data_IF_240480728833
#
_entry.id   IF_240480728833
#
_cell.length_a   1.000
_cell.length_b   1.000
_cell.length_c   1.000
_cell.angle_alpha   90.00
_cell.angle_beta   90.00
_cell.angle_gamma   90.00
#
_symmetry.space_group_name_H-M   'P 1'
#
loop_
_entity.id
_entity.type
_entity.pdbx_description
1 polymer ?
#
# COMPACT_ATOMS: atom_id res chain seq x y z
N UNK A 1 -62.82 13.72 4.36
CA UNK A 1 -63.10 14.32 3.43
C UNK A 1 -62.03 13.91 2.45
N UNK A 2 -62.92 12.97 1.03
CA UNK A 2 -61.59 12.13 0.57
C UNK A 2 -61.38 13.10 -0.90
N UNK A 3 -59.89 13.17 -0.99
CA UNK A 3 -59.08 14.51 -1.70
C UNK A 3 -59.26 13.96 -2.91
N UNK A 4 -60.31 14.58 -3.56
CA UNK A 4 -60.35 14.13 -5.37
C UNK A 4 -60.14 15.75 -5.77
N UNK A 5 -59.68 15.83 -6.76
CA UNK A 5 -59.23 16.90 -7.49
C UNK A 5 -60.15 18.39 -7.47
N UNK A 6 -61.25 18.03 -7.16
CA UNK A 6 -62.17 19.70 -7.03
C UNK A 6 -62.49 19.91 -5.62
N UNK A 7 -62.47 18.62 -4.73
CA UNK A 7 -62.63 19.01 -3.23
C UNK A 7 -61.22 19.53 -2.77
N UNK A 8 -59.79 19.30 -3.57
CA UNK A 8 -58.69 19.80 -2.79
C UNK A 8 -58.54 21.73 -3.95
N UNK A 9 -59.16 22.04 -4.75
CA UNK A 9 -59.68 23.24 -5.24
C UNK A 9 -59.61 24.03 -4.14
N UNK A 10 -60.65 23.84 -3.04
CA UNK A 10 -61.18 24.36 -2.02
C UNK A 10 -60.59 24.41 -1.07
N UNK A 11 -59.26 23.50 -0.77
CA UNK A 11 -58.73 23.59 0.61
C UNK A 11 -57.63 24.92 0.39
N UNK A 12 -57.78 25.50 1.75
CA UNK A 12 -56.37 26.87 1.78
C UNK A 12 -56.39 26.71 3.53
N UNK A 13 -55.06 27.20 3.47
CA UNK A 13 -54.21 27.22 4.80
C UNK A 13 -55.27 28.05 5.65
N UNK A 14 -56.09 27.45 7.16
CA UNK A 14 -56.50 28.45 7.94
C UNK A 14 -55.38 29.59 8.07
N UNK A 15 -56.09 30.97 8.89
CA UNK A 15 -55.75 32.09 9.33
C UNK A 15 -54.70 31.53 10.18
N UNK A 16 -53.36 32.48 10.49
CA UNK A 16 -52.76 32.50 11.82
C UNK A 16 -51.68 30.59 11.61
N UNK A 17 -52.21 29.78 10.44
CA UNK A 17 -51.08 28.52 10.55
C UNK A 17 -50.31 28.94 9.93
N UNK A 18 -48.55 27.66 9.76
CA UNK A 18 -47.64 28.12 9.03
C UNK A 18 -47.97 26.84 8.07
N UNK A 19 -48.34 25.91 8.29
CA UNK A 19 -48.92 24.37 7.82
C UNK A 19 -50.05 23.81 8.63
N UNK A 20 -50.56 23.09 7.61
CA UNK A 20 -51.61 22.13 7.85
C UNK A 20 -51.77 20.84 6.87
N UNK A 21 -52.12 20.02 7.76
CA UNK A 21 -52.42 18.45 6.88
C UNK A 21 -54.23 18.25 6.40
N UNK A 22 -54.85 17.91 5.90
CA UNK A 22 -55.78 17.49 5.14
C UNK A 22 -55.64 16.25 4.80
N UNK A 23 -56.37 15.38 6.20
CA UNK A 23 -56.35 13.74 5.46
C UNK A 23 -57.22 13.37 4.80
N UNK A 24 -57.10 12.23 4.11
CA UNK A 24 -57.97 11.51 3.41
C UNK A 24 -58.86 10.88 4.22
N UNK A 25 -60.14 10.95 4.23
CA UNK A 25 -61.33 9.94 4.69
C UNK A 25 -61.48 8.69 4.65
N UNK A 26 -60.42 8.01 3.47
CA UNK A 26 -61.11 6.60 2.91
C UNK A 26 -59.57 6.15 2.93
N UNK A 27 -58.47 6.69 3.48
CA UNK A 27 -56.90 6.15 3.02
C UNK A 27 -56.36 7.14 4.61
N UNK A 28 -56.67 6.34 5.67
CA UNK A 28 -56.09 7.06 7.18
C UNK A 28 -54.34 7.14 7.06
N UNK A 29 -53.86 8.18 6.54
CA UNK A 29 -52.38 8.22 6.86
C UNK A 29 -51.97 9.20 5.39
N UNK A 30 -52.60 9.11 4.81
CA UNK A 30 -52.31 10.06 3.90
C UNK A 30 -53.12 11.60 3.13
N UNK A 31 -52.82 12.23 3.18
CA UNK A 31 -52.74 13.81 3.26
C UNK A 31 -52.28 14.34 2.08
N UNK A 32 -53.25 16.16 2.35
CA UNK A 32 -52.37 17.01 1.26
C UNK A 32 -51.92 17.87 2.13
N UNK A 33 -50.44 18.11 2.37
CA UNK A 33 -50.10 19.24 3.52
C UNK A 33 -50.02 20.51 2.84
N UNK A 34 -50.29 21.57 2.99
CA UNK A 34 -50.58 23.33 2.83
C UNK A 34 -49.65 23.96 3.51
N UNK A 35 -48.86 25.35 2.76
CA UNK A 35 -47.79 25.84 3.68
C UNK A 35 -48.25 27.10 3.58
N UNK A 36 -47.88 28.07 4.46
CA UNK A 36 -47.96 29.16 4.39
C UNK A 36 -47.50 30.13 3.01
N UNK A 37 -46.39 29.74 1.87
CA UNK A 37 -45.83 30.17 1.37
C UNK A 37 -47.07 29.30 -0.53
N UNK A 38 -48.03 29.01 0.40
CA UNK A 38 -49.09 28.44 -1.14
C UNK A 38 -48.37 26.83 -1.13
N UNK A 39 -47.43 26.61 -1.10
CA UNK A 39 -47.22 24.64 -1.78
C UNK A 39 -48.07 24.16 -1.41
N UNK A 40 -48.21 23.60 -2.03
CA UNK A 40 -49.46 22.02 -1.82
C UNK A 40 -48.97 20.67 -2.19
N UNK A 41 -48.18 20.13 -1.04
CA UNK A 41 -47.59 18.57 -1.49
C UNK A 41 -48.57 17.34 -0.05
N UNK A 42 -48.59 16.43 -1.54
CA UNK A 42 -49.03 14.66 -0.65
C UNK A 42 -47.94 14.31 0.07
N UNK A 43 -48.66 13.76 1.22
CA UNK A 43 -47.86 13.20 2.09
C UNK A 43 -48.76 11.94 2.86
N UNK A 44 -47.49 10.78 3.48
CA UNK A 44 -48.29 9.56 3.96
C UNK A 44 -47.94 9.99 5.15
N UNK A 45 -48.50 9.71 6.06
CA UNK A 45 -48.11 10.00 7.75
C UNK A 45 -48.39 8.50 8.34
N UNK A 46 -47.47 7.79 9.04
CA UNK A 46 -47.48 6.55 9.85
C UNK A 46 -46.75 6.36 10.76
N UNK A 47 -47.77 5.43 11.41
CA UNK A 47 -46.61 4.87 13.20
C UNK A 47 -46.04 3.58 12.64
N UNK A 48 -44.08 3.75 13.01
CA UNK A 48 -44.07 2.03 12.76
C UNK A 48 -43.25 1.88 14.04
N UNK A 49 -43.04 1.30 14.78
CA UNK A 49 -42.94 1.29 16.04
C UNK A 49 -43.87 2.05 17.20
N UNK A 50 -42.40 2.56 17.72
CA UNK A 50 -42.64 4.29 18.98
C UNK A 50 -42.64 5.33 17.43
N UNK A 51 -42.24 5.14 16.57
CA UNK A 51 -42.12 6.48 15.92
C UNK A 51 -43.09 7.27 15.29
N UNK A 52 -43.68 8.09 14.98
CA UNK A 52 -43.78 8.68 13.83
C UNK A 52 -43.52 8.72 12.60
N UNK A 53 -43.67 8.79 11.32
CA UNK A 53 -43.10 8.41 9.95
C UNK A 53 -43.67 9.60 9.02
N UNK A 54 -43.54 10.73 8.66
CA UNK A 54 -44.13 11.08 7.52
C UNK A 54 -43.24 11.01 5.93
N UNK A 55 -43.69 10.61 4.90
CA UNK A 55 -43.23 10.71 3.69
C UNK A 55 -43.72 11.88 2.57
N UNK A 56 -43.01 12.56 2.17
CA UNK A 56 -43.96 13.38 1.32
C UNK A 56 -43.44 12.79 -0.31
N UNK A 57 -44.47 12.47 -1.06
CA UNK A 57 -44.92 11.69 -2.08
C UNK A 57 -44.45 12.91 -3.84
N UNK A 58 -44.91 14.43 -3.25
CA UNK A 58 -44.66 15.20 -4.61
C UNK A 58 -45.50 16.36 -4.28
N UNK A 59 -45.37 17.11 -5.23
CA UNK A 59 -46.40 18.50 -5.25
C UNK A 59 -47.24 18.13 -5.93
N UNK A 60 -48.77 18.91 -5.20
CA UNK A 60 -49.80 18.81 -6.32
C UNK A 60 -50.18 19.11 -7.58
N UNK A 61 -48.61 19.82 -7.89
CA UNK A 61 -48.55 20.75 -9.34
C UNK A 61 -47.63 19.77 -10.65
N UNK A 62 -47.02 18.34 -9.56
CA UNK A 62 -46.20 17.57 -10.13
C UNK A 62 -47.32 15.71 -10.60
N UNK A 63 -47.86 15.66 -9.35
CA UNK A 63 -48.56 14.68 -9.13
C UNK A 63 -50.18 14.52 -8.82
N UNK A 64 -50.83 13.74 -9.73
CA UNK A 64 -52.08 14.47 -9.71
C UNK A 64 -52.90 13.35 -8.27
N UNK A 65 -53.92 13.93 -8.39
CA UNK A 65 -54.46 12.86 -6.69
C UNK A 65 -54.48 11.49 -7.04
N UNK A 66 -54.82 10.98 -8.39
CA UNK A 66 -55.21 9.56 -8.29
C UNK A 66 -53.91 8.78 -8.43
N UNK A 67 -53.04 9.34 -8.96
CA UNK A 67 -51.60 8.55 -8.82
C UNK A 67 -51.09 8.74 -7.18
N UNK A 68 -51.46 9.79 -6.99
CA UNK A 68 -50.48 9.88 -5.28
C UNK A 68 -51.21 8.95 -4.58
N UNK A 69 -52.78 8.98 -4.46
CA UNK A 69 -53.68 8.15 -3.67
C UNK A 69 -52.77 6.37 -3.96
N UNK A 70 -52.37 5.62 -5.23
CA UNK A 70 -51.98 4.77 -5.67
C UNK A 70 -50.65 4.38 -4.98
N UNK A 71 -49.86 5.46 -5.16
CA UNK A 71 -48.39 5.66 -4.41
C UNK A 71 -48.45 5.91 -2.67
N UNK A 72 -49.17 6.18 -2.28
CA UNK A 72 -49.65 6.34 -0.96
C UNK A 72 -50.11 4.99 -0.30
N UNK A 73 -51.03 3.85 -0.80
CA UNK A 73 -51.37 2.72 -0.45
C UNK A 73 -50.36 1.78 -0.50
N UNK A 74 -49.18 1.91 -1.80
CA UNK A 74 -48.57 1.31 -1.68
C UNK A 74 -47.94 0.79 -0.54
N UNK A 75 -47.12 2.26 -0.16
CA UNK A 75 -46.42 2.15 1.16
C UNK A 75 -46.74 1.93 2.03
N UNK A 76 -47.95 1.96 2.29
CA UNK A 76 -48.93 2.06 3.89
C UNK A 76 -49.23 0.25 3.50
N UNK A 77 -49.06 -0.43 2.49
CA UNK A 77 -49.33 -1.40 2.44
C UNK A 77 -47.79 -2.02 2.82
N UNK A 78 -46.78 -1.26 2.19
CA UNK A 78 -45.19 -1.86 2.88
C UNK A 78 -45.06 -1.66 4.38
N UNK A 79 -45.59 -0.86 4.89
CA UNK A 79 -45.34 -0.51 6.52
C UNK A 79 -46.31 -1.71 7.14
N UNK A 80 -47.46 -1.64 6.58
CA UNK A 80 -48.73 -3.16 7.53
C UNK A 80 -47.96 -4.61 6.88
N UNK A 81 -46.37 -4.72 6.10
CA UNK A 81 -46.17 -5.75 6.03
C UNK A 81 -45.14 -6.01 6.80
N UNK A 82 -44.85 -4.52 7.62
CA UNK A 82 -43.77 -4.37 8.64
C UNK A 82 -42.35 -4.03 7.66
N UNK A 83 -42.33 -3.63 6.50
CA UNK A 83 -41.28 -2.54 6.33
C UNK A 83 -41.28 -1.03 6.76
N UNK A 84 -40.55 -0.11 6.68
CA UNK A 84 -40.30 0.98 7.31
C UNK A 84 -39.70 2.26 6.41
N UNK A 85 -40.39 2.15 4.95
CA UNK A 85 -39.68 2.90 3.66
C UNK A 85 -39.30 4.21 4.45
N UNK A 86 -39.70 5.08 5.00
CA UNK A 86 -39.42 6.13 5.21
C UNK A 86 -37.71 6.22 5.97
N UNK A 87 -37.47 4.58 7.24
CA UNK A 87 -36.24 4.38 7.18
C UNK A 87 -35.24 3.72 6.46
N UNK A 88 -35.72 3.18 5.95
CA UNK A 88 -35.25 2.82 4.57
C UNK A 88 -34.68 4.02 3.40
N UNK A 89 -35.27 5.42 3.39
CA UNK A 89 -35.23 6.17 2.44
C UNK A 89 -34.02 6.75 2.81
N UNK A 90 -33.97 7.34 4.29
CA UNK A 90 -32.75 7.55 5.39
C UNK A 90 -31.60 6.96 5.28
N UNK A 91 -31.70 5.39 5.43
CA UNK A 91 -30.35 4.71 5.05
C UNK A 91 -30.08 4.65 3.64
N UNK A 92 -30.84 5.02 3.20
CA UNK A 92 -30.35 4.69 1.47
C UNK A 92 -29.44 6.29 1.48
N UNK A 93 -30.01 7.23 1.65
CA UNK A 93 -30.04 8.71 1.74
C UNK A 93 -28.45 8.46 2.75
N UNK A 94 -28.16 7.92 3.50
CA UNK A 94 -26.88 8.02 4.52
C UNK A 94 -25.94 6.97 4.07
N UNK A 95 -26.01 5.70 3.44
CA UNK A 95 -25.32 5.33 2.49
C UNK A 95 -24.86 6.25 1.38
N UNK A 96 -25.54 6.81 0.28
CA UNK A 96 -25.32 7.75 -0.55
C UNK A 96 -24.40 8.73 -0.32
N UNK A 97 -24.60 9.52 1.04
CA UNK A 97 -24.05 10.27 1.33
C UNK A 97 -21.97 9.91 1.96
N UNK A 98 -21.90 9.07 1.77
CA UNK A 98 -20.52 8.30 2.84
C UNK A 98 -19.59 7.79 1.30
N UNK A 99 -19.11 9.06 1.23
CA UNK A 99 -17.71 9.15 -0.10
C UNK A 99 -16.36 8.18 0.33
N UNK A 100 -15.71 7.15 -0.27
CA UNK A 100 -14.93 7.20 0.13
C UNK A 100 -13.55 7.80 -0.05
N UNK A 101 -13.41 9.16 -0.12
CA UNK A 101 -12.45 10.28 0.74
C UNK A 101 -12.80 10.21 2.18
N UNK A 102 -14.14 10.26 2.53
CA UNK A 102 -14.58 10.59 3.99
C UNK A 102 -14.09 9.37 4.68
N UNK A 103 -13.79 8.05 4.33
CA UNK A 103 -13.37 7.40 5.07
C UNK A 103 -11.81 6.69 5.10
N UNK A 104 -11.09 7.62 4.04
CA UNK A 104 -10.14 7.02 3.96
C UNK A 104 -8.82 7.53 5.39
N UNK A 105 -9.08 8.27 5.95
CA UNK A 105 -8.28 9.27 7.09
C UNK A 105 -7.97 7.61 8.25
N UNK A 106 -9.82 6.83 8.46
CA UNK A 106 -9.84 6.10 10.02
C UNK A 106 -9.27 4.92 9.27
N UNK A 107 -9.21 4.64 8.01
CA UNK A 107 -8.49 3.27 7.41
C UNK A 107 -7.02 3.42 7.49
N UNK A 108 -6.08 5.04 6.78
CA UNK A 108 -4.73 4.93 7.06
C UNK A 108 -4.37 4.60 8.17
N UNK A 109 -5.25 5.80 9.18
CA UNK A 109 -4.38 5.69 10.65
C UNK A 109 -4.69 4.34 11.49
N UNK A 110 -5.32 3.43 11.00
CA UNK A 110 -5.14 1.74 11.19
C UNK A 110 -3.85 1.38 10.07
N UNK A 111 -3.72 1.75 9.16
CA UNK A 111 -2.53 0.96 8.69
C UNK A 111 -1.30 1.65 8.75
N UNK A 112 -1.13 2.75 9.75
CA UNK A 112 0.00 3.68 10.32
C UNK A 112 0.41 2.64 11.70
N UNK A 113 -0.61 2.30 12.29
CA UNK A 113 0.02 1.59 13.54
C UNK A 113 -0.08 0.25 13.15
N UNK A 114 -0.09 -0.02 11.89
CA UNK A 114 0.45 -1.66 11.66
C UNK A 114 1.38 -1.62 10.73
N UNK A 115 1.80 -0.95 10.20
CA UNK A 115 2.64 -1.35 8.87
C UNK A 115 4.13 -0.50 9.04
N UNK A 116 5.17 -0.60 8.30
CA UNK A 116 6.18 -0.17 8.70
C UNK A 116 6.31 1.31 7.85
N UNK A 117 7.12 2.49 8.15
CA UNK A 117 6.85 3.75 7.64
C UNK A 117 6.79 4.07 5.55
N UNK A 118 7.68 3.41 5.74
CA UNK A 118 7.84 3.40 4.24
C UNK A 118 6.69 2.41 3.34
N UNK A 119 6.15 1.02 4.15
CA UNK A 119 4.80 0.85 3.45
C UNK A 119 3.39 1.39 3.95
N UNK A 120 3.35 2.11 4.68
CA UNK A 120 2.57 3.12 5.01
C UNK A 120 2.85 4.23 4.17
N UNK A 121 3.61 5.50 3.74
CA UNK A 121 3.57 6.40 2.83
C UNK A 121 3.70 5.43 1.63
N UNK A 122 3.58 4.20 1.24
CA UNK A 122 3.43 3.66 0.03
C UNK A 122 1.60 3.11 -0.52
N UNK A 123 1.08 2.57 0.50
CA UNK A 123 -0.42 2.83 0.41
C UNK A 123 -1.20 4.06 0.47
N UNK A 124 -0.21 5.25 1.31
CA UNK A 124 -1.07 6.56 1.40
C UNK A 124 -1.02 7.07 -0.03
N UNK A 125 0.26 7.10 -0.69
CA UNK A 125 0.07 7.25 -2.03
C UNK A 125 -0.65 6.75 -2.61
N UNK A 126 -0.98 5.59 -3.02
CA UNK A 126 -1.92 5.00 -3.82
C UNK A 126 -2.82 5.28 -3.42
N UNK A 127 -3.39 5.27 -2.08
CA UNK A 127 -5.10 5.71 -2.27
C UNK A 127 -5.68 7.36 -2.18
N UNK A 128 -4.33 7.91 -1.92
CA UNK A 128 -4.74 9.35 -1.70
C UNK A 128 -4.22 10.41 -3.53
N UNK A 129 -3.46 9.83 -3.93
CA UNK A 129 -2.65 10.35 -5.15
C UNK A 129 -3.36 9.34 -6.68
N UNK A 130 -2.89 8.06 -6.56
CA UNK A 130 -3.18 7.35 -8.02
C UNK A 130 -5.09 7.29 -7.75
N UNK A 131 -5.60 7.06 -6.40
CA UNK A 131 -6.87 7.00 -6.33
C UNK A 131 -8.43 7.90 -6.05
N UNK A 132 -7.48 9.26 -6.04
CA UNK A 132 -8.09 10.49 -6.02
C UNK A 132 -9.45 10.64 -6.89
N UNK A 133 -9.28 10.09 -7.51
CA UNK A 133 -10.72 10.32 -9.08
C UNK A 133 -12.10 9.44 -7.48
N UNK A 134 -11.40 8.39 -6.91
CA UNK A 134 -12.49 7.87 -5.95
C UNK A 134 -13.08 9.23 -4.89
N UNK A 135 -12.27 9.27 -4.62
CA UNK A 135 -12.28 10.66 -3.15
C UNK A 135 -14.23 10.53 -3.04
N UNK A 136 -14.41 11.62 -4.05
CA UNK A 136 -15.73 12.29 -4.11
C UNK A 136 -16.96 11.26 -4.18
N UNK A 137 -16.66 10.19 -4.61
CA UNK A 137 -17.41 8.86 -5.05
C UNK A 137 -17.97 8.21 -4.15
N UNK A 138 -19.54 8.42 -4.16
CA UNK A 138 -19.91 7.36 -2.58
C UNK A 138 -19.85 5.70 -2.92
N UNK A 139 -19.70 5.14 -1.69
CA UNK A 139 -19.02 4.07 -1.94
C UNK A 139 -19.83 2.83 -2.37
N UNK A 140 -21.26 3.17 -2.06
CA UNK A 140 -22.38 2.16 -2.87
C UNK A 140 -22.19 2.09 -4.42
N UNK A 141 -21.62 3.74 -4.41
CA UNK A 141 -21.84 3.22 -6.10
C UNK A 141 -20.39 2.65 -6.98
N UNK A 142 -19.67 2.30 -5.98
CA UNK A 142 -18.11 2.09 -6.70
C UNK A 142 -18.29 0.56 -7.24
N UNK A 143 -18.15 0.23 -8.25
CA UNK A 143 -18.41 -0.87 -9.00
C UNK A 143 -16.89 -1.31 -9.68
N UNK A 144 -16.80 -3.17 -9.81
CA UNK A 144 -15.98 -3.55 -10.62
C UNK A 144 -14.84 -2.52 -11.76
N UNK A 145 -15.74 -2.47 -12.56
CA UNK A 145 -15.76 -1.87 -13.76
C UNK A 145 -15.17 -0.20 -13.93
N UNK A 146 -15.33 0.16 -13.30
CA UNK A 146 -14.57 1.34 -12.92
C UNK A 146 -13.64 1.34 -12.16
N UNK A 147 -13.30 0.11 -11.38
CA UNK A 147 -11.98 -0.01 -10.74
C UNK A 147 -10.90 -0.44 -12.14
N UNK A 148 -11.46 -1.40 -12.57
CA UNK A 148 -10.84 -2.19 -13.33
C UNK A 148 -10.03 -1.18 -14.69
N UNK A 149 -11.09 -0.15 -15.41
CA UNK A 149 -10.75 0.86 -16.17
C UNK A 149 -9.44 1.30 -15.53
N UNK A 150 -9.86 1.77 -14.45
CA UNK A 150 -8.72 2.58 -13.55
C UNK A 150 -7.29 2.35 -14.01
N UNK A 151 -7.26 0.98 -12.62
CA UNK A 151 -6.39 0.33 -12.77
C UNK A 151 -5.14 -0.12 -14.06
N UNK A 152 -6.08 -0.20 -15.58
CA UNK A 152 -5.87 -0.34 -17.09
C UNK A 152 -4.97 0.81 -17.11
N UNK A 153 -5.40 2.04 -16.94
CA UNK A 153 -5.26 3.49 -17.12
C UNK A 153 -3.70 3.72 -16.59
N UNK A 154 -3.98 3.12 -15.07
CA UNK A 154 -2.61 2.97 -14.42
C UNK A 154 -1.49 2.00 -15.00
N UNK A 155 -1.30 1.27 -15.39
CA UNK A 155 -0.90 0.75 -15.91
C UNK A 155 -0.26 0.66 -17.52
N UNK A 156 -1.18 1.34 -18.31
CA UNK A 156 -0.77 2.36 -19.70
C UNK A 156 0.09 3.19 -19.12
N UNK A 157 -0.07 4.71 -18.04
CA UNK A 157 0.73 5.63 -18.14
C UNK A 157 1.99 5.28 -16.49
N UNK A 158 1.92 4.49 -15.73
CA UNK A 158 2.87 3.94 -14.48
C UNK A 158 3.49 2.44 -14.44
N UNK A 159 2.89 1.80 -15.53
CA UNK A 159 3.44 0.48 -15.76
C UNK A 159 2.80 -1.07 -14.76
N UNK A 160 2.95 -1.72 -15.17
CA UNK A 160 1.76 -3.08 -14.47
C UNK A 160 2.15 -3.19 -13.53
N UNK A 161 3.27 -2.91 -12.63
CA UNK A 161 3.89 -3.25 -11.51
C UNK A 161 3.23 -2.22 -10.76
N UNK A 162 2.68 -0.66 -10.83
CA UNK A 162 2.00 0.28 -9.86
C UNK A 162 0.97 0.03 -10.01
N UNK A 163 0.15 -0.71 -11.05
CA UNK A 163 -1.20 -0.92 -11.38
C UNK A 163 -1.55 -2.02 -10.17
N UNK A 164 -0.91 -3.25 -10.14
CA UNK A 164 -0.99 -3.92 -9.20
C UNK A 164 -0.91 -3.72 -7.80
N UNK A 165 0.13 -2.74 -7.13
CA UNK A 165 0.41 -2.10 -6.14
C UNK A 165 -1.14 -1.56 -5.48
N UNK A 166 -1.64 -0.47 -6.20
CA UNK A 166 -2.40 0.48 -6.36
C UNK A 166 -4.18 -0.78 -5.74
N UNK A 167 -3.79 -1.76 -7.28
CA UNK A 167 -4.93 -2.39 -7.01
C UNK A 167 -4.80 -3.30 -5.16
N UNK A 168 -3.97 -3.49 -5.54
CA UNK A 168 -3.62 -4.06 -3.94
C UNK A 168 -4.16 -3.35 -2.86
N UNK A 169 -3.69 -2.21 -2.47
CA UNK A 169 -4.41 -1.14 -1.93
C UNK A 169 -5.60 -0.73 -1.26
N UNK A 170 -5.94 -0.94 -2.72
CA UNK A 170 -7.63 -0.35 -3.07
C UNK A 170 -8.24 -1.92 -2.52
N UNK A 171 -7.97 -2.73 -2.80
CA UNK A 171 -8.51 -4.30 -2.30
C UNK A 171 -8.23 -4.38 -0.88
N UNK A 172 -7.28 -4.05 -0.16
CA UNK A 172 -7.56 -3.84 1.65
C UNK A 172 -7.87 -2.98 2.33
N UNK A 173 -8.34 -1.59 1.01
CA UNK A 173 -9.38 -0.50 1.64
C UNK A 173 -10.69 -1.43 1.71
N UNK A 174 -11.10 -1.70 0.47
CA UNK A 174 -12.17 -1.79 0.27
C UNK A 174 -12.61 -3.30 1.51
N UNK A 175 -11.50 -4.24 1.45
CA UNK A 175 -11.75 -5.31 2.51
C UNK A 175 -11.96 -4.91 4.19
N UNK A 176 -11.26 -3.67 4.39
CA UNK A 176 -11.46 -3.32 5.56
C UNK A 176 -13.15 -2.58 5.62
N UNK A 177 -13.62 -1.65 4.54
CA UNK A 177 -14.87 -1.09 4.88
C UNK A 177 -16.08 -2.70 4.47
N UNK A 178 -15.62 -3.73 3.77
CA UNK A 178 -16.65 -5.14 3.97
C UNK A 178 -16.51 -5.17 5.11
N UNK A 179 -15.58 -5.26 6.13
CA UNK A 179 -15.20 -5.82 7.40
C UNK A 179 -16.07 -4.84 8.59
N UNK A 180 -16.22 -3.75 8.36
CA UNK A 180 -16.60 -2.49 9.24
C UNK A 180 -18.49 -2.36 8.36
N UNK A 181 -18.95 -3.09 7.67
CA UNK A 181 -20.45 -3.03 7.24
C UNK A 181 -20.70 -2.00 5.99
N UNK A 182 -19.57 -1.56 5.84
CA UNK A 182 -20.13 -0.50 4.94
C UNK A 182 -20.24 -0.52 3.39
N UNK A 183 -19.79 -2.01 3.36
CA UNK A 183 -20.01 -2.75 1.69
C UNK A 183 -20.68 -4.04 1.49
N UNK A 184 -20.96 -4.05 0.41
CA UNK A 184 -21.62 -5.61 0.80
C UNK A 184 -20.57 -6.66 -0.03
N UNK A 185 -19.70 -6.10 -0.74
CA UNK A 185 -18.54 -6.81 -1.66
C UNK A 185 -17.42 -5.92 -1.78
N UNK A 186 -16.15 -6.38 -2.04
CA UNK A 186 -14.73 -5.45 -2.44
C UNK A 186 -15.12 -5.77 -3.63
N UNK A 187 -15.19 -4.21 -4.51
CA UNK A 187 -14.94 -3.84 -6.10
C UNK A 187 -14.29 -4.10 -6.84
N UNK A 188 -12.79 -4.13 -6.06
CA UNK A 188 -11.24 -4.67 -6.59
C UNK A 188 -10.73 -5.83 -6.22
N UNK A 189 -11.86 -6.90 -5.49
CA UNK A 189 -11.31 -7.99 -5.32
C UNK A 189 -10.72 -9.16 -6.26
N UNK A 190 -11.92 -9.37 -8.02
CA UNK A 190 -11.90 -9.92 -9.01
C UNK A 190 -11.77 -8.88 -10.03
N UNK A 191 -10.79 -8.12 -9.97
CA UNK A 191 -10.58 -7.35 -10.88
C UNK A 191 -9.08 -8.38 -11.68
N UNK A 192 -8.31 -7.73 -12.59
CA UNK A 192 -7.40 -8.50 -13.19
C UNK A 192 -6.04 -7.76 -12.74
N UNK A 193 -5.64 -8.71 -12.41
CA UNK A 193 -3.71 -8.35 -12.46
C UNK A 193 -3.34 -7.65 -14.05
N UNK A 194 -2.42 -6.72 -13.98
CA UNK A 194 -1.64 -6.30 -15.13
C UNK A 194 -0.49 -7.61 -15.41
N UNK A 195 -0.38 -7.57 -16.44
CA UNK A 195 0.66 -8.77 -16.82
C UNK A 195 2.13 -8.12 -16.25
N UNK A 196 2.55 -8.33 -15.51
CA UNK A 196 4.20 -8.25 -15.21
C UNK A 196 4.82 -9.24 -15.67
N UNK A 197 6.19 -8.42 -16.40
CA UNK A 197 7.41 -9.51 -17.02
C UNK A 197 8.02 -9.93 -15.51
N UNK A 198 8.29 -11.39 -16.04
CA UNK A 198 8.24 -12.52 -15.47
C UNK A 198 9.26 -12.37 -14.18
N UNK A 199 9.93 -13.13 -12.83
CA UNK A 199 11.29 -12.70 -12.26
C UNK A 199 12.11 -12.76 -13.26
N UNK A 200 13.15 -11.59 -12.28
CA UNK A 200 14.10 -11.62 -13.28
C UNK A 200 15.41 -12.57 -12.39
N UNK A 201 16.21 -13.08 -13.32
CA UNK A 201 16.88 -14.46 -13.00
C UNK A 201 18.25 -13.96 -13.28
N UNK A 202 18.41 -12.17 -13.09
CA UNK A 202 19.93 -11.72 -13.54
C UNK A 202 20.99 -12.23 -12.82
N UNK A 203 22.05 -13.37 -12.89
CA UNK A 203 23.35 -13.42 -12.03
C UNK A 203 24.50 -12.79 -12.96
N UNK A 204 25.05 -11.84 -12.23
CA UNK A 204 26.42 -11.38 -12.72
C UNK A 204 27.61 -12.36 -13.40
N UNK A 205 27.76 -12.31 -14.31
CA UNK A 205 29.44 -13.39 -14.40
C UNK A 205 30.49 -12.66 -13.30
N UNK A 206 31.42 -12.85 -13.49
CA UNK A 206 33.22 -12.84 -12.40
C UNK A 206 33.61 -11.40 -13.45
N UNK A 207 33.59 -11.53 -15.20
CA UNK A 207 34.22 -10.09 -15.38
C UNK A 207 33.42 -9.02 -15.41
N UNK A 208 31.87 -9.42 -15.52
CA UNK A 208 31.11 -8.21 -14.63
C UNK A 208 30.99 -7.70 -13.51
N UNK A 209 31.25 -8.39 -12.29
CA UNK A 209 31.36 -8.21 -11.40
C UNK A 209 33.26 -7.51 -11.32
N UNK A 210 33.83 -8.08 -11.85
CA UNK A 210 34.97 -7.47 -12.12
C UNK A 210 35.22 -5.71 -12.38
N UNK A 211 34.49 -5.70 -13.67
CA UNK A 211 34.37 -4.40 -14.20
C UNK A 211 33.55 -3.29 -12.87
N UNK A 212 32.33 -3.94 -12.96
CA UNK A 212 31.27 -2.89 -11.47
C UNK A 212 32.63 -2.73 -10.44
N UNK A 213 33.54 -3.84 -9.99
CA UNK A 213 34.41 -3.48 -8.86
C UNK A 213 35.57 -2.42 -9.05
N UNK A 214 35.88 -2.71 -10.08
CA UNK A 214 37.32 -1.91 -10.38
C UNK A 214 36.98 -0.24 -10.74
N UNK A 215 35.39 0.04 -11.29
CA UNK A 215 34.89 1.43 -11.50
C UNK A 215 34.03 1.64 -10.21
N UNK A 216 34.01 1.12 -9.19
CA UNK A 216 33.53 1.79 -8.23
C UNK A 216 34.23 3.16 -7.19
N UNK A 217 33.46 3.86 -7.38
CA UNK A 217 34.07 5.35 -6.59
C UNK A 217 34.74 5.28 -5.06
N UNK A 218 35.84 5.83 -4.74
CA UNK A 218 36.30 5.70 -3.60
C UNK A 218 35.89 6.77 -2.48
N UNK A 219 34.19 6.21 -2.45
CA UNK A 219 33.54 7.13 -1.61
C UNK A 219 32.28 6.51 -0.77
N UNK A 220 31.07 7.14 -0.02
CA UNK A 220 30.04 6.02 0.67
C UNK A 220 29.42 5.13 -0.46
N UNK A 221 29.25 5.36 -1.59
CA UNK A 221 28.51 4.68 -2.51
C UNK A 221 29.06 3.45 -2.92
N UNK A 222 30.86 3.48 -3.63
CA UNK A 222 31.78 2.48 -3.24
C UNK A 222 31.89 1.90 -2.44
N UNK A 223 31.77 2.14 -1.28
CA UNK A 223 32.04 1.15 -0.16
C UNK A 223 30.66 0.37 0.14
N UNK A 224 29.01 0.99 0.01
CA UNK A 224 27.81 0.07 0.09
C UNK A 224 28.52 -0.42 -0.79
N UNK A 225 28.67 -0.53 -1.93
CA UNK A 225 28.45 -1.54 -3.14
C UNK A 225 29.40 -3.14 -2.76
N UNK A 226 30.92 -2.25 -2.61
CA UNK A 226 31.51 -3.64 -1.76
C UNK A 226 31.25 -4.21 -0.74
N UNK A 227 30.58 -3.39 0.48
CA UNK A 227 29.88 -4.24 1.29
C UNK A 227 29.09 -5.22 0.78
N UNK A 228 27.76 -4.61 0.07
CA UNK A 228 26.47 -5.31 -0.57
C UNK A 228 27.24 -6.50 -1.36
N UNK A 229 28.60 -6.60 -2.47
CA UNK A 229 28.66 -7.53 -3.12
C UNK A 229 29.49 -8.81 -2.21
N UNK A 230 29.95 -8.39 -1.39
CA UNK A 230 31.20 -9.27 -0.14
C UNK A 230 30.02 -9.93 1.24
N UNK A 231 28.31 -9.03 1.38
CA UNK A 231 27.66 -10.24 2.78
C UNK A 231 26.52 -10.32 1.90
N UNK A 232 26.23 -10.00 0.46
CA UNK A 232 24.47 -10.26 -0.11
C UNK A 232 23.74 -9.73 1.13
N UNK A 233 23.76 -8.38 1.79
CA UNK A 233 22.96 -7.84 2.43
C UNK A 233 22.29 -7.10 1.30
N UNK A 234 21.14 -6.71 2.05
CA UNK A 234 19.93 -5.90 1.10
C UNK A 234 20.63 -4.67 1.56
N UNK A 235 20.22 -3.50 0.10
CA UNK A 235 20.86 -2.32 -0.22
C UNK A 235 20.54 -1.45 1.11
N UNK A 236 19.12 -1.31 1.58
CA UNK A 236 18.63 -0.46 3.00
C UNK A 236 19.18 -0.98 4.32
N UNK A 237 19.97 -2.19 4.15
CA UNK A 237 20.74 -2.60 5.20
C UNK A 237 21.75 -2.06 5.55
N UNK A 238 22.55 -1.84 4.51
CA UNK A 238 24.11 -1.62 4.60
C UNK A 238 23.91 0.15 4.51
N UNK A 239 23.44 0.59 3.15
CA UNK A 239 22.99 2.00 3.10
C UNK A 239 22.63 2.97 4.51
N UNK A 240 21.97 2.25 5.58
CA UNK A 240 21.49 2.74 6.04
C UNK A 240 22.23 2.04 7.68
N UNK A 241 23.60 1.32 7.72
CA UNK A 241 24.14 0.95 8.49
C UNK A 241 24.82 1.76 9.81
N UNK A 242 24.59 1.52 10.98
CA UNK A 242 24.88 2.69 12.04
C UNK A 242 26.15 1.53 12.83
N UNK A 243 26.99 2.85 13.28
CA UNK A 243 27.91 1.99 14.40
C UNK A 243 27.42 1.50 15.62
N UNK A 244 26.46 1.29 15.71
CA UNK A 244 26.08 0.50 16.77
C UNK A 244 25.36 -0.32 17.04
N UNK A 245 25.65 -0.80 15.35
CA UNK A 245 24.82 -1.95 15.14
C UNK A 245 26.20 -3.20 14.57
N UNK A 246 27.85 -2.31 14.76
CA UNK A 246 29.01 -2.99 14.04
C UNK A 246 29.35 -3.59 15.63
N UNK A 247 29.62 -4.75 16.04
CA UNK A 247 31.20 -5.05 17.17
C UNK A 247 32.28 -5.65 16.31
N UNK A 248 33.31 -4.83 15.89
CA UNK A 248 34.73 -4.70 15.62
C UNK A 248 35.23 -5.69 15.78
N UNK A 249 35.01 -6.02 17.55
CA UNK A 249 36.01 -6.73 17.78
C UNK A 249 35.50 -8.03 17.86
N UNK A 250 34.32 -8.78 17.30
CA UNK A 250 33.79 -9.85 16.93
C UNK A 250 33.57 -9.62 15.31
N UNK A 251 33.67 -8.94 14.71
CA UNK A 251 33.29 -8.97 13.40
C UNK A 251 32.02 -9.02 13.03
N UNK A 252 31.46 -8.57 13.83
CA UNK A 252 29.63 -8.87 13.27
C UNK A 252 29.26 -8.03 13.32
N UNK A 253 28.13 -7.41 12.27
CA UNK A 253 27.04 -6.61 11.73
C UNK A 253 25.84 -7.35 12.59
N UNK A 254 24.51 -6.67 13.91
CA UNK A 254 23.59 -6.95 13.98
C UNK A 254 22.78 -6.20 13.87
N UNK A 255 21.65 -6.48 12.83
CA UNK A 255 20.75 -5.30 12.46
C UNK A 255 19.40 -6.34 13.22
N UNK A 256 19.12 -4.81 14.24
CA UNK A 256 17.18 -5.50 14.92
C UNK A 256 16.41 -5.22 14.14
N UNK A 257 15.51 -6.17 14.83
CA UNK A 257 14.37 -6.51 13.71
C UNK A 257 13.64 -5.70 12.92
N UNK A 258 13.48 -4.43 13.54
CA UNK A 258 12.87 -3.27 13.14
C UNK A 258 13.58 -2.92 11.74
N UNK A 259 14.81 -3.08 11.91
CA UNK A 259 15.51 -2.73 10.30
C UNK A 259 15.21 -4.06 9.06
N UNK A 260 15.26 -5.42 9.70
CA UNK A 260 15.14 -6.37 9.27
C UNK A 260 13.53 -6.13 8.04
N UNK A 261 13.60 -7.07 6.87
CA UNK A 261 12.30 -7.07 6.31
C UNK A 261 11.45 -7.91 6.83
N UNK A 262 11.52 -8.69 7.57
CA UNK A 262 11.07 -9.99 7.97
C UNK A 262 10.54 -9.64 9.88
N UNK A 263 11.39 -8.77 9.95
CA UNK A 263 11.32 -8.10 11.89
C UNK A 263 12.24 -9.31 12.32
N UNK A 264 12.63 -9.86 12.56
CA UNK A 264 13.58 -10.62 12.51
C UNK A 264 14.96 -10.11 13.05
N UNK A 265 15.46 -9.99 13.85
CA UNK A 265 17.62 -9.58 14.13
C UNK A 265 17.95 -10.51 13.11
N UNK A 266 18.78 -10.06 12.72
CA UNK A 266 19.86 -10.48 11.23
C UNK A 266 21.34 -10.50 11.48
N UNK A 267 22.15 -11.19 11.88
CA UNK A 267 23.78 -11.05 12.28
C UNK A 267 24.62 -11.74 11.01
N UNK A 268 25.58 -10.78 10.85
CA UNK A 268 26.39 -10.69 9.35
C UNK A 268 27.18 -10.71 9.69
N UNK A 269 28.47 -11.92 9.99
CA UNK A 269 29.75 -12.06 10.06
C UNK A 269 30.55 -11.09 8.73
N UNK A 270 31.55 -10.64 9.39
CA UNK A 270 32.46 -9.81 8.30
C UNK A 270 33.30 -10.50 7.98
N UNK A 271 33.66 -10.74 6.54
CA UNK A 271 35.04 -11.21 6.53
C UNK A 271 36.17 -10.48 6.26
N UNK A 272 37.50 -10.58 6.07
CA UNK A 272 38.94 -9.74 6.31
C UNK A 272 38.56 -8.56 5.16
N UNK A 273 38.28 -8.77 4.21
CA UNK A 273 37.66 -7.65 3.19
C UNK A 273 36.70 -6.72 3.52
N UNK A 274 35.60 -7.38 4.11
CA UNK A 274 34.30 -6.29 4.58
C UNK A 274 35.18 -5.86 5.59
N UNK A 275 35.54 -6.14 6.44
CA UNK A 275 36.23 -5.59 7.90
C UNK A 275 36.89 -4.01 7.36
N UNK A 276 38.13 -4.13 6.24
CA UNK A 276 38.81 -3.38 5.77
C UNK A 276 38.08 -2.28 5.42
N UNK A 277 36.41 -2.66 4.11
CA UNK A 277 35.94 -1.40 4.16
C UNK A 277 35.16 -0.67 5.65
N UNK A 278 34.89 -1.50 6.12
CA UNK A 278 34.03 -1.27 7.32
C UNK A 278 35.35 -0.16 8.37
N UNK A 279 36.26 -0.62 8.45
CA UNK A 279 37.61 0.43 9.24
C UNK A 279 38.10 1.50 8.73
N UNK A 280 37.77 1.08 7.00
CA UNK A 280 38.55 2.21 6.48
C UNK A 280 37.05 3.45 6.60
N UNK A 281 35.79 3.69 7.42
CA UNK A 281 34.84 4.69 7.74
C UNK A 281 35.52 5.50 8.64
N UNK A 282 35.34 6.64 8.71
CA UNK A 282 35.49 7.63 9.74
C UNK A 282 34.25 7.87 10.12
N UNK A 283 34.12 8.03 11.62
CA UNK A 283 32.88 8.35 12.19
C UNK A 283 33.03 9.56 11.82
N UNK A 284 31.85 10.65 12.39
CA UNK A 284 31.53 11.81 11.81
C UNK A 284 31.28 12.62 13.02
N UNK A 285 31.46 13.88 13.50
CA UNK A 285 31.15 14.63 14.38
C UNK A 285 29.63 14.82 13.94
N UNK A 286 28.23 15.40 14.52
CA UNK A 286 27.28 16.29 14.59
C UNK A 286 27.18 17.49 14.92
N UNK A 287 26.16 18.58 13.99
CA UNK A 287 26.40 19.61 14.70
C UNK A 287 26.21 20.26 16.22
N UNK A 288 25.50 19.47 17.02
CA UNK A 288 25.90 19.49 18.50
C UNK A 288 26.63 18.43 18.91
N UNK A 289 28.15 18.39 18.30
CA UNK A 289 28.92 17.60 19.20
C UNK A 289 28.53 16.25 19.09
N UNK A 290 27.73 15.32 19.10
CA UNK A 290 27.51 13.85 19.44
C UNK A 290 28.24 13.24 18.32
N UNK A 291 28.30 12.49 18.42
CA UNK A 291 28.96 11.43 16.94
C UNK A 291 27.85 11.18 16.34
N UNK A 292 27.27 10.97 14.91
CA UNK A 292 27.03 10.38 13.82
C UNK A 292 27.04 8.95 14.29
N UNK A 293 26.05 8.47 14.19
CA UNK A 293 25.62 6.66 14.39
C UNK A 293 25.62 6.06 13.03
N UNK A 294 25.07 6.70 12.01
CA UNK A 294 24.87 6.63 10.88
C UNK A 294 26.11 6.12 10.31
N UNK A 295 26.59 5.13 9.52
CA UNK A 295 28.11 5.31 8.77
C UNK A 295 28.02 5.55 7.54
N UNK A 296 27.04 5.66 6.37
CA UNK A 296 27.07 6.25 5.52
C UNK A 296 26.11 7.32 5.30
N UNK A 297 26.24 8.10 3.84
CA UNK A 297 25.73 8.97 3.68
C UNK A 297 26.00 10.45 4.64
N UNK A 298 25.19 11.74 4.10
CA UNK A 298 25.70 12.69 4.61
C UNK A 298 24.70 13.41 6.01
N UNK A 299 23.82 13.03 5.61
CA UNK A 299 22.70 13.51 6.73
C UNK A 299 22.46 13.11 7.63
N UNK A 300 22.05 13.73 9.00
CA UNK A 300 22.11 13.61 10.18
C UNK A 300 21.12 12.20 10.55
N UNK A 301 19.92 12.18 10.28
CA UNK A 301 19.06 10.93 10.61
C UNK A 301 18.86 10.43 9.48
N UNK A 302 18.93 10.29 8.24
CA UNK A 302 19.05 9.32 6.91
C UNK A 302 20.28 8.69 6.82
N UNK A 303 20.20 7.55 6.55
CA UNK A 303 21.86 7.35 5.85
C UNK A 303 21.54 7.42 4.31
N UNK A 304 22.29 6.41 3.22
CA UNK A 304 22.44 6.99 2.26
C UNK A 304 21.93 7.03 1.48
N UNK A 305 20.90 8.51 0.45
CA UNK A 305 19.84 8.59 -0.58
C UNK A 305 20.17 8.92 -1.84
N UNK A 306 21.21 8.81 -2.41
CA UNK A 306 21.60 9.48 -3.68
C UNK A 306 21.53 7.99 -4.70
N UNK A 307 20.63 6.80 -4.60
CA UNK A 307 20.69 5.62 -5.35
C UNK A 307 20.99 5.85 -6.82
N UNK A 308 19.59 6.29 -7.16
CA UNK A 308 19.55 6.38 -8.06
C UNK A 308 20.72 7.39 -9.55
N UNK A 309 20.89 8.43 -8.93
CA UNK A 309 22.21 9.46 -9.14
C UNK A 309 23.32 8.64 -8.98
N UNK A 310 23.93 7.42 -8.48
CA UNK A 310 25.36 7.00 -8.08
C UNK A 310 25.29 6.23 -8.91
N UNK A 311 24.08 5.01 -9.14
CA UNK A 311 24.05 3.91 -10.33
C UNK A 311 24.76 4.73 -11.46
N UNK A 312 23.71 5.95 -11.95
CA UNK A 312 24.03 6.62 -13.79
C UNK A 312 25.50 6.37 -13.51
N UNK A 313 25.64 7.03 -12.24
CA UNK A 313 27.60 7.13 -12.62
C UNK A 313 28.35 6.73 -12.97
N UNK A 314 27.86 5.20 -11.72
CA UNK A 314 28.57 3.95 -12.04
C UNK A 314 28.95 3.34 -13.19
N UNK A 315 27.22 3.10 -13.96
CA UNK A 315 27.35 2.57 -15.19
C UNK A 315 27.99 3.42 -16.27
N UNK A 316 27.73 4.59 -16.40
CA UNK A 316 28.72 5.78 -17.05
C UNK A 316 30.18 5.22 -17.02
N UNK A 317 30.93 5.08 -15.44
CA UNK A 317 32.29 4.91 -15.15
C UNK A 317 32.72 3.46 -15.89
N UNK A 318 31.62 2.24 -15.64
CA UNK A 318 31.70 1.02 -16.06
C UNK A 318 31.87 1.05 -17.83
N UNK A 319 31.01 1.61 -18.49
CA UNK A 319 30.82 1.85 -19.89
C UNK A 319 32.81 2.72 -20.30
N UNK A 320 32.72 3.68 -19.39
CA UNK A 320 33.74 4.55 -20.27
C UNK A 320 35.42 3.42 -19.57
N UNK A 321 35.31 2.56 -19.01
CA UNK A 321 36.48 1.61 -19.01
C UNK A 321 36.56 0.53 -19.77
N UNK A 322 35.40 -0.13 -20.21
CA UNK A 322 34.92 -1.07 -20.88
C UNK A 322 35.74 -0.51 -22.17
N UNK A 323 35.08 0.78 -22.88
CA UNK A 323 35.65 1.42 -23.99
C UNK A 323 37.23 1.36 -23.94
N UNK A 324 37.73 1.54 -23.07
CA UNK A 324 39.25 1.85 -23.20
C UNK A 324 39.71 0.45 -23.46
N UNK A 325 39.05 -0.66 -22.09
CA UNK A 325 39.97 -2.04 -23.03
C UNK A 325 39.41 -2.30 -24.04
N UNK A 326 38.53 -1.63 -24.73
CA UNK A 326 38.63 -2.15 -26.29
C UNK A 326 36.86 -2.80 -26.73
N UNK A 327 36.20 -3.18 -25.38
CA UNK A 327 34.95 -3.18 -24.92
C UNK A 327 33.63 -2.25 -25.07
N UNK A 328 32.89 -1.94 -26.47
CA UNK A 328 32.13 -1.07 -26.69
C UNK A 328 30.63 -1.18 -26.33
N UNK A 329 30.34 -2.06 -25.34
CA UNK A 329 29.05 -2.93 -24.72
C UNK A 329 28.74 -2.14 -23.64
N UNK A 330 27.97 -1.93 -23.09
CA UNK A 330 27.65 -1.43 -21.34
C UNK A 330 27.27 -3.24 -20.81
N UNK A 331 27.47 -3.72 -19.36
CA UNK A 331 27.33 -4.81 -19.12
C UNK A 331 25.28 -4.49 -19.33
N UNK A 332 24.73 -5.46 -19.91
CA UNK A 332 23.68 -5.75 -19.56
C UNK A 332 22.81 -5.71 -18.43
N UNK A 333 21.94 -5.22 -18.88
CA UNK A 333 20.69 -3.66 -18.00
C UNK A 333 20.87 -5.35 -16.52
N UNK A 334 21.65 -4.67 -15.08
CA UNK A 334 21.51 -4.72 -14.40
C UNK A 334 21.29 -3.81 -12.54
N UNK A 335 20.77 -4.43 -11.57
CA UNK A 335 20.58 -3.51 -10.81
C UNK A 335 21.40 -4.24 -9.07
N UNK A 336 21.10 -3.24 -8.44
CA UNK A 336 22.01 -3.48 -6.94
C UNK A 336 21.83 -5.16 -6.53
N UNK A 337 20.46 -5.50 -6.80
CA UNK A 337 19.82 -6.83 -5.85
C UNK A 337 20.64 -7.57 -6.44
N UNK A 338 20.93 -7.87 -7.48
CA UNK A 338 21.53 -8.75 -8.78
C UNK A 338 22.80 -9.20 -7.63
N UNK A 339 23.37 -8.32 -7.24
CA UNK A 339 24.55 -8.73 -6.66
C UNK A 339 24.65 -9.45 -5.72
N UNK A 340 23.42 -9.22 -4.95
CA UNK A 340 22.78 -10.02 -3.59
C UNK A 340 22.39 -11.80 -4.59
N UNK A 341 21.33 -11.73 -5.56
CA UNK A 341 21.01 -13.12 -6.59
C UNK A 341 22.73 -13.54 -6.98
N UNK A 342 23.91 -12.85 -7.15
CA UNK A 342 24.91 -13.43 -7.81
C UNK A 342 25.67 -13.98 -6.75
N UNK A 343 25.51 -13.61 -5.29
CA UNK A 343 25.72 -13.89 -4.11
C UNK A 343 25.30 -15.38 -3.92
N UNK A 344 24.15 -15.55 -3.56
CA UNK A 344 23.30 -16.64 -3.51
C UNK A 344 23.46 -17.71 -4.76
N UNK A 345 23.85 -17.20 -5.73
CA UNK A 345 23.54 -18.38 -6.91
C UNK A 345 25.11 -19.08 -6.54
N UNK A 346 26.13 -18.54 -6.59
CA UNK A 346 27.72 -18.71 -6.69
C UNK A 346 27.77 -19.52 -5.17
N UNK A 347 27.43 -19.16 -3.89
CA UNK A 347 27.43 -19.62 -2.74
C UNK A 347 26.84 -21.41 -2.95
N UNK A 348 25.59 -21.49 -3.86
CA UNK A 348 25.19 -22.59 -3.89
C UNK A 348 25.88 -23.64 -5.15
N UNK A 349 25.99 -22.96 -6.11
CA UNK A 349 26.49 -23.61 -7.42
C UNK A 349 28.06 -23.81 -7.10
N UNK A 350 29.33 -23.10 -6.84
CA UNK A 350 30.52 -22.85 -7.09
C UNK A 350 30.90 -23.37 -5.81
N UNK A 351 30.52 -22.70 -4.55
CA UNK A 351 30.92 -22.83 -3.21
C UNK A 351 30.45 -24.22 -2.20
N UNK A 352 29.05 -24.67 -3.00
CA UNK A 352 28.37 -25.95 -2.55
C UNK A 352 28.47 -25.42 -0.81
N UNK A 353 28.03 -24.07 -0.48
CA UNK A 353 27.21 -24.05 0.88
C UNK A 353 26.13 -24.44 0.73
N UNK A 354 25.61 -25.19 2.27
CA UNK A 354 24.28 -25.77 2.22
C UNK A 354 23.38 -24.98 2.33
N UNK A 355 22.14 -25.35 1.46
CA UNK A 355 20.70 -24.10 1.17
C UNK A 355 20.83 -23.35 2.30
N UNK A 356 20.36 -23.92 3.25
CA UNK A 356 19.94 -23.30 4.91
C UNK A 356 20.67 -22.84 5.13
N UNK A 357 22.11 -22.52 4.71
CA UNK A 357 23.31 -21.93 5.78
C UNK A 357 23.38 -20.50 4.69
N UNK A 358 22.97 -20.78 3.23
CA UNK A 358 22.78 -19.30 1.92
C UNK A 358 21.29 -18.80 2.80
N UNK A 359 20.66 -19.30 2.59
CA UNK A 359 19.47 -18.78 3.33
C UNK A 359 19.40 -18.03 4.50
N UNK A 360 20.17 -18.53 5.41
CA UNK A 360 20.67 -17.81 6.89
C UNK A 360 21.73 -16.54 6.57
N UNK A 361 22.55 -16.76 5.79
CA UNK A 361 23.44 -15.78 5.24
C UNK A 361 22.15 -14.35 5.09
N UNK A 362 21.46 -14.77 3.94
CA UNK A 362 20.17 -13.73 3.20
C UNK A 362 19.62 -13.22 4.00
N UNK A 363 19.56 -14.05 5.32
CA UNK A 363 17.81 -13.72 6.21
C UNK A 363 16.77 -14.15 5.41
N UNK A 364 16.73 -15.16 4.59
CA UNK A 364 15.05 -15.55 4.91
C UNK A 364 14.90 -16.49 5.44
N UNK A 365 13.37 -16.31 5.83
CA UNK A 365 12.65 -17.79 6.80
C UNK A 365 12.18 -18.10 6.20
N UNK A 366 12.28 -18.28 4.67
CA UNK A 366 10.98 -19.60 4.01
C UNK A 366 12.78 -20.42 3.72
N UNK A 367 12.26 -21.91 4.12
CA UNK A 367 13.10 -23.06 3.90
C UNK A 367 13.40 -23.48 5.67
N UNK A 368 14.47 -22.82 5.99
CA UNK A 368 14.91 -23.19 7.60
C UNK A 368 14.54 -23.13 8.75
N UNK A 369 13.37 -21.59 8.30
CA UNK A 369 12.72 -21.02 9.41
C UNK A 369 11.05 -21.13 9.13
N UNK A 370 10.56 -21.73 8.04
CA UNK A 370 9.20 -21.90 8.24
C UNK A 370 8.84 -23.24 8.21
N UNK A 371 7.39 -22.70 8.89
CA UNK A 371 6.54 -23.97 9.13
C UNK A 371 6.76 -24.75 10.48
N UNK A 372 6.30 -25.67 11.06
CA UNK A 372 6.95 -26.00 11.86
C UNK A 372 8.23 -25.80 12.26
N UNK A 373 9.39 -26.71 11.47
CA UNK A 373 10.91 -26.36 11.65
C UNK A 373 11.48 -24.92 12.15
N UNK A 374 10.63 -24.30 11.89
CA UNK A 374 10.88 -22.90 12.10
C UNK A 374 10.44 -22.20 13.43
N UNK A 375 9.49 -22.91 14.63
CA UNK A 375 8.71 -22.89 15.74
C UNK A 375 10.10 -23.61 16.35
N UNK A 376 10.85 -24.55 16.04
CA UNK A 376 12.20 -25.59 17.05
C UNK A 376 13.49 -25.37 16.52
N UNK A 377 13.86 -24.45 15.40
CA UNK A 377 15.05 -24.21 15.34
C UNK A 377 15.21 -22.66 15.06
N UNK A 378 15.94 -22.32 16.54
CA UNK A 378 16.64 -21.35 16.59
C UNK A 378 17.78 -21.04 16.54
N UNK A 379 18.80 -21.55 15.79
CA UNK A 379 20.16 -21.58 15.90
C UNK A 379 20.17 -20.90 14.98
N UNK A 380 21.30 -19.84 15.11
CA UNK A 380 21.96 -18.32 14.29
C UNK A 380 22.68 -18.81 13.17
N UNK A 381 23.16 -19.87 13.34
CA UNK A 381 24.44 -20.52 12.49
C UNK A 381 25.33 -19.77 11.99
N UNK A 382 25.77 -19.10 13.23
CA UNK A 382 26.97 -17.76 13.39
C UNK A 382 28.20 -18.09 12.79
N UNK A 383 28.71 -19.45 12.91
CA UNK A 383 30.08 -19.75 12.54
C UNK A 383 29.87 -20.58 10.92
N UNK A 384 29.09 -21.17 10.52
CA UNK A 384 28.38 -21.36 9.32
C UNK A 384 28.42 -20.48 8.31
N UNK A 385 27.84 -19.07 8.76
CA UNK A 385 27.81 -18.00 7.67
C UNK A 385 29.07 -17.57 7.41
N UNK A 386 29.93 -17.41 8.71
CA UNK A 386 31.24 -16.76 8.71
C UNK A 386 32.03 -17.24 8.05
N UNK A 387 32.07 -18.80 8.08
CA UNK A 387 32.54 -19.76 7.14
C UNK A 387 32.48 -19.45 5.62
N UNK A 388 30.86 -19.48 5.24
CA UNK A 388 30.21 -19.28 4.18
C UNK A 388 30.66 -17.76 3.58
N UNK A 389 31.04 -16.80 4.29
CA UNK A 389 31.12 -15.46 4.09
C UNK A 389 32.63 -15.28 3.55
N UNK A 390 33.49 -16.05 4.32
CA UNK A 390 34.83 -15.52 4.12
C UNK A 390 35.20 -16.56 2.97
N UNK A 391 34.92 -17.75 2.58
CA UNK A 391 34.39 -18.33 1.14
C UNK A 391 34.46 -17.65 -0.29
N UNK A 392 33.00 -16.98 0.59
CA UNK A 392 32.63 -16.16 -0.76
C UNK A 392 33.31 -14.44 -1.15
N UNK A 393 33.86 -14.04 -0.17
CA UNK A 393 34.89 -12.85 -0.25
C UNK A 393 36.25 -13.37 -0.64
N UNK A 394 36.87 -14.71 -0.48
CA UNK A 394 38.52 -14.97 -1.28
C UNK A 394 37.58 -15.07 -2.95
N UNK A 395 36.45 -15.77 -2.68
CA UNK A 395 35.80 -15.93 -4.65
C UNK A 395 35.81 -14.79 -5.06
N UNK A 396 35.00 -13.72 -4.22
CA UNK A 396 34.93 -11.98 -5.02
C UNK A 396 36.63 -11.54 -5.20
N UNK A 397 37.27 -11.77 -4.48
CA UNK A 397 38.65 -11.47 -4.07
C UNK A 397 39.29 -11.88 -5.64
N UNK A 398 39.68 -12.78 -6.18
CA UNK A 398 40.06 -13.72 -6.94
C UNK A 398 39.26 -13.52 -8.17
N UNK A 399 38.08 -13.20 -8.41
CA UNK A 399 37.57 -12.51 -9.54
C UNK A 399 37.64 -11.24 -9.98
N UNK A 400 37.63 -10.52 -9.01
CA UNK A 400 37.77 -9.35 -8.94
C UNK A 400 39.82 -8.50 -9.63
N UNK A 401 40.49 -9.53 -8.81
CA UNK A 401 41.54 -9.80 -9.15
C UNK A 401 42.29 -9.96 -10.26
N UNK A 402 42.05 -11.08 -10.50
CA UNK A 402 42.64 -11.50 -12.23
C UNK A 402 41.79 -10.98 -13.17
N UNK A 403 41.32 -9.88 -13.30
CA UNK A 403 40.93 -8.77 -14.89
C UNK A 403 41.61 -7.63 -14.92
#
# INVERSE_FOLDING_TARGET
>A
MRLTASNIRALELPAGKTERIFFDSELPGFGLRIRSGGSKTWCVQYKFGTKHRRIVLGSLSTLDPGKARETAKDLLAAVRLGRDPAGDRTEAQAKTAETFGALLPRFLARQRARLKPRSYEEVERHLLVHSKWLHSRPIAELDRRAIALRLSEIADNSGPTAANSVRASLSACFSWMLREGLLEANPAAYTNKAVERGARDRVLADAELADIWKALPENHYGAIIKLLTLTGSRRDEIGSLRWSEIDLEHRLITLPGERTKNRLPQEIPLGPAAMEIVNAQAQRAMHDGSQRDLVFGFGETRGFQAWSTSKLDLDARILSARKAAGVDKPIPGWRLHDLRRTCSTRMHGELRVQPHIVEAVLGHIKGHRSGVAGVYNRATYREEKARALALWGDYVTAAVGTG
#
